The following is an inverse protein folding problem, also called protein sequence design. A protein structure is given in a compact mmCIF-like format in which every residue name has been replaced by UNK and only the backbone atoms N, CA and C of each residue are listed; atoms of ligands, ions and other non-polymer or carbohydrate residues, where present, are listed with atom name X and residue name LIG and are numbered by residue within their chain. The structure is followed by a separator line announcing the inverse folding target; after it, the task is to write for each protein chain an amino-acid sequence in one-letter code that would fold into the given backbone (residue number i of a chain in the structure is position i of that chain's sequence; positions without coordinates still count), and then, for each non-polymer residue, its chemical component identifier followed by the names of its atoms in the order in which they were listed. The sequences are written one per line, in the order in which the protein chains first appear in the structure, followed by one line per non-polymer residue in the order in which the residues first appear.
data_IF_282330362086
#
_entry.id   IF_282330362086
#
_cell.length_a   1.000
_cell.length_b   1.000
_cell.length_c   1.000
_cell.angle_alpha   90.00
_cell.angle_beta   90.00
_cell.angle_gamma   90.00
#
_symmetry.space_group_name_H-M   'P 1'
#
loop_
_entity.id
_entity.type
_entity.pdbx_description
1 polymer ?
#
# COMPACT_ATOMS: atom_id res chain seq x y z
N UNK A 1 8.03 -10.98 -28.49
CA UNK A 1 6.61 -12.30 -28.20
C UNK A 1 6.09 -12.34 -29.61
N UNK A 2 5.77 -13.21 -30.01
CA UNK A 2 5.53 -13.71 -31.54
C UNK A 2 4.03 -13.61 -31.93
N UNK A 3 3.77 -13.24 -33.33
CA UNK A 3 2.13 -12.78 -34.04
C UNK A 3 1.30 -14.04 -33.09
N UNK A 4 1.23 -15.27 -32.89
CA UNK A 4 0.18 -16.03 -32.36
C UNK A 4 0.14 -15.41 -31.17
N UNK A 5 0.88 -15.63 -29.98
CA UNK A 5 0.84 -15.04 -28.81
C UNK A 5 -0.16 -14.00 -28.51
N UNK A 6 0.92 -12.36 -29.06
CA UNK A 6 -0.43 -11.43 -29.50
C UNK A 6 -2.05 -12.03 -29.81
N UNK A 7 -2.53 -12.77 -31.05
CA UNK A 7 -3.36 -12.79 -31.30
C UNK A 7 -4.01 -13.65 -29.94
N UNK A 8 -3.01 -14.83 -29.53
CA UNK A 8 -4.18 -15.21 -27.98
C UNK A 8 -4.70 -14.14 -27.32
N UNK A 9 -3.64 -13.11 -26.46
CA UNK A 9 -3.65 -12.21 -25.53
C UNK A 9 -4.84 -11.49 -25.74
N UNK A 10 -4.86 -10.94 -27.37
CA UNK A 10 -5.90 -10.28 -28.21
C UNK A 10 -7.48 -11.02 -27.62
N UNK A 11 -7.77 -12.03 -28.42
CA UNK A 11 -8.51 -12.67 -28.35
C UNK A 11 -9.04 -13.20 -26.63
N UNK A 12 -8.09 -13.39 -25.69
CA UNK A 12 -8.72 -13.71 -24.27
C UNK A 12 -8.52 -12.19 -23.93
N UNK A 13 -8.32 -11.23 -23.90
CA UNK A 13 -8.89 -9.81 -23.61
C UNK A 13 -10.38 -9.45 -24.16
N UNK A 14 -10.13 -9.64 -25.15
CA UNK A 14 -11.81 -9.05 -26.24
C UNK A 14 -12.84 -10.07 -25.37
N UNK A 15 -12.59 -11.23 -24.97
CA UNK A 15 -13.23 -12.02 -24.16
C UNK A 15 -13.65 -12.28 -23.09
N UNK A 16 -12.80 -11.32 -22.45
CA UNK A 16 -13.11 -10.88 -20.67
C UNK A 16 -13.85 -9.41 -20.85
N UNK A 17 -13.62 -8.44 -21.58
CA UNK A 17 -14.53 -7.02 -21.90
C UNK A 17 -15.76 -7.41 -22.37
N UNK A 18 -16.00 -8.29 -22.95
CA UNK A 18 -17.41 -8.78 -23.63
C UNK A 18 -18.68 -9.18 -22.66
N UNK A 19 -17.57 -9.45 -21.85
CA UNK A 19 -18.58 -9.76 -20.43
C UNK A 19 -18.48 -9.35 -19.09
N UNK A 20 -17.46 -9.07 -19.14
CA UNK A 20 -17.29 -7.73 -18.01
C UNK A 20 -18.14 -7.02 -17.47
N UNK A 21 -18.59 -6.67 -16.16
CA UNK A 21 -19.02 -5.48 -15.77
C UNK A 21 -17.89 -4.54 -14.71
N UNK A 22 -17.48 -3.95 -16.03
CA UNK A 22 -16.37 -2.58 -15.14
C UNK A 22 -17.12 -1.30 -14.28
N UNK A 23 -17.05 -1.50 -13.32
CA UNK A 23 -17.47 -0.20 -12.44
C UNK A 23 -16.96 1.07 -13.43
N UNK A 24 -17.47 1.98 -13.11
CA UNK A 24 -16.97 3.41 -14.06
C UNK A 24 -16.63 4.39 -12.56
N UNK A 25 -15.47 5.27 -12.87
CA UNK A 25 -15.70 6.37 -11.86
C UNK A 25 -16.42 7.30 -11.71
N UNK A 26 -16.53 7.22 -10.31
CA UNK A 26 -17.16 8.50 -10.47
C UNK A 26 -17.31 9.81 -11.01
N UNK A 27 -18.67 10.54 -11.51
CA UNK A 27 -18.23 11.53 -12.50
C UNK A 27 -17.52 11.26 -13.57
N UNK A 28 -18.18 10.20 -14.27
CA UNK A 28 -17.12 9.44 -15.09
C UNK A 28 -16.70 10.69 -16.62
N UNK A 29 -17.61 11.61 -17.16
CA UNK A 29 -17.70 12.81 -17.96
C UNK A 29 -16.62 14.14 -17.59
N UNK A 30 -16.69 13.89 -16.51
CA UNK A 30 -15.12 14.81 -15.77
C UNK A 30 -14.12 14.48 -15.79
N UNK A 31 -13.70 13.13 -16.00
CA UNK A 31 -12.30 12.42 -15.92
C UNK A 31 -11.58 12.26 -17.56
N UNK A 32 -10.66 12.65 -16.99
CA UNK A 32 -9.31 12.45 -18.96
C UNK A 32 -9.09 10.46 -18.23
N UNK A 33 -8.96 10.02 -19.69
CA UNK A 33 -9.04 8.62 -19.58
C UNK A 33 -7.31 8.50 -20.22
N UNK A 34 -6.35 7.50 -20.00
CA UNK A 34 -4.89 7.25 -20.74
C UNK A 34 -5.32 5.53 -20.92
N UNK A 35 -5.36 5.20 -22.43
CA UNK A 35 -5.52 3.99 -22.94
C UNK A 35 -4.07 3.31 -23.56
N UNK A 36 -3.57 2.26 -23.27
CA UNK A 36 -2.66 1.54 -23.69
C UNK A 36 -2.79 0.28 -24.25
N UNK A 37 -1.62 -0.20 -25.01
CA UNK A 37 -0.96 -1.40 -25.45
C UNK A 37 -0.15 -2.28 -24.84
N UNK A 38 0.05 -3.57 -25.30
CA UNK A 38 0.59 -4.55 -24.84
C UNK A 38 1.79 -3.98 -25.06
N UNK A 39 2.36 -2.93 -25.76
CA UNK A 39 3.88 -2.44 -25.87
C UNK A 39 4.15 -0.71 -24.73
N UNK A 40 2.98 -0.10 -24.98
CA UNK A 40 2.75 1.01 -24.29
C UNK A 40 1.70 1.04 -23.40
N UNK A 41 1.86 1.24 -21.65
CA UNK A 41 1.14 1.37 -20.79
C UNK A 41 0.00 2.36 -21.56
N UNK A 42 0.76 3.93 -21.59
CA UNK A 42 -0.38 4.86 -22.33
C UNK A 42 0.13 5.30 -23.64
N UNK A 43 -0.44 5.31 -24.56
CA UNK A 43 -0.36 5.21 -26.33
C UNK A 43 -1.45 6.41 -26.50
N UNK A 44 -2.29 6.45 -25.62
CA UNK A 44 -3.06 7.48 -26.03
C UNK A 44 -3.49 8.07 -24.78
N UNK A 45 -3.74 9.43 -24.70
CA UNK A 45 -3.96 9.85 -23.60
C UNK A 45 -5.24 11.64 -23.79
N UNK A 46 -5.79 11.47 -22.64
CA UNK A 46 -6.61 12.64 -22.78
C UNK A 46 -7.99 12.91 -23.81
N UNK A 47 -8.75 11.50 -23.25
CA UNK A 47 -9.88 11.10 -23.96
C UNK A 47 -10.66 10.99 -22.86
N UNK A 48 -12.39 11.24 -23.12
CA UNK A 48 -13.12 11.56 -22.04
C UNK A 48 -14.21 10.58 -22.81
N UNK A 49 -15.33 10.19 -21.43
CA UNK A 49 -16.99 9.61 -22.13
C UNK A 49 -17.64 9.97 -21.48
N UNK A 50 -18.66 9.98 -21.99
CA UNK A 50 -19.71 11.31 -21.18
C UNK A 50 -20.54 10.50 -20.34
N UNK A 51 -20.33 9.09 -20.63
CA UNK A 51 -21.25 8.08 -20.09
C UNK A 51 -20.85 6.89 -19.54
N UNK A 52 -21.45 6.13 -18.36
CA UNK A 52 -20.36 4.83 -18.26
C UNK A 52 -20.79 3.96 -19.48
N UNK A 53 -22.19 4.23 -20.36
CA UNK A 53 -22.34 3.05 -21.20
C UNK A 53 -21.62 3.00 -22.11
N UNK A 54 -21.07 4.52 -22.66
CA UNK A 54 -19.86 4.67 -23.92
C UNK A 54 -18.41 4.51 -22.92
N UNK A 55 -18.14 4.36 -22.21
CA UNK A 55 -16.91 3.78 -21.52
C UNK A 55 -17.12 2.11 -21.80
N UNK A 56 -18.18 1.63 -21.77
CA UNK A 56 -18.19 0.50 -21.42
C UNK A 56 -18.48 -0.36 -22.92
N UNK A 57 -19.27 0.39 -23.59
CA UNK A 57 -18.33 -0.23 -25.08
C UNK A 57 -17.48 0.10 -25.69
N UNK A 58 -16.67 1.80 -25.46
CA UNK A 58 -15.51 1.69 -25.58
C UNK A 58 -14.20 0.47 -25.35
N UNK A 59 -14.41 0.09 -23.66
CA UNK A 59 -13.96 -1.24 -23.57
C UNK A 59 -14.24 -2.89 -24.41
N UNK A 60 -15.31 -2.61 -24.44
CA UNK A 60 -15.73 -4.21 -25.16
C UNK A 60 -15.97 -3.68 -26.66
N UNK A 61 -15.59 -3.12 -27.41
CA UNK A 61 -15.18 -2.96 -28.60
C UNK A 61 -13.15 -2.74 -28.68
N UNK A 62 -12.32 -1.93 -27.87
CA UNK A 62 -11.05 -1.98 -28.33
C UNK A 62 -10.75 -2.86 -27.47
N UNK A 63 -11.25 -3.17 -26.18
CA UNK A 63 -10.33 -4.54 -25.67
C UNK A 63 -8.92 -4.11 -24.58
N UNK A 64 -8.69 -2.78 -24.16
CA UNK A 64 -7.33 -2.45 -24.44
C UNK A 64 -6.45 -2.72 -23.27
N UNK A 65 -5.43 -2.79 -23.33
CA UNK A 65 -3.90 -4.00 -22.57
C UNK A 65 -4.16 -3.18 -21.55
N UNK A 66 -4.33 -1.81 -20.83
CA UNK A 66 -4.00 -0.91 -19.92
C UNK A 66 -5.06 0.21 -20.35
N UNK A 67 -6.10 1.10 -18.89
CA UNK A 67 -6.67 1.63 -19.31
C UNK A 67 -7.03 2.56 -17.78
N UNK A 68 -6.36 3.98 -18.14
CA UNK A 68 -6.19 4.55 -16.88
C UNK A 68 -7.10 5.28 -16.67
N UNK A 69 -7.66 6.34 -15.61
CA UNK A 69 -8.79 7.53 -15.56
C UNK A 69 -7.69 8.59 -14.30
N UNK A 70 -8.10 9.88 -14.63
CA UNK A 70 -7.26 10.78 -13.92
C UNK A 70 -7.80 10.87 -12.29
N UNK A 71 -6.91 10.85 -11.16
CA UNK A 71 -7.26 11.01 -9.96
C UNK A 71 -8.39 12.75 -10.18
N UNK A 72 -7.91 13.69 -11.05
CA UNK A 72 -8.56 14.53 -10.84
C UNK A 72 -10.34 14.45 -11.84
N UNK A 73 -10.81 15.58 -11.27
CA UNK A 73 -11.76 16.10 -11.92
C UNK A 73 -11.76 17.34 -12.62
N UNK A 74 -11.63 17.21 -14.11
CA UNK A 74 -12.13 18.66 -14.68
C UNK A 74 -13.31 19.06 -15.72
N UNK A 75 -13.87 20.09 -15.91
CA UNK A 75 -14.61 20.83 -16.55
C UNK A 75 -14.70 20.12 -18.11
N UNK A 76 -13.52 20.38 -19.13
CA UNK A 76 -13.27 19.50 -19.88
C UNK A 76 -12.65 18.63 -20.04
N UNK A 77 -11.90 17.45 -19.80
CA UNK A 77 -11.25 16.60 -19.77
C UNK A 77 -10.54 16.02 -20.55
N UNK A 78 -10.77 16.57 -22.04
CA UNK A 78 -10.48 15.96 -23.15
C UNK A 78 -9.44 17.31 -23.96
N UNK A 79 -9.23 18.46 -23.17
CA UNK A 79 -9.12 20.07 -23.70
C UNK A 79 -7.33 19.42 -23.13
N UNK A 80 -6.54 20.03 -24.23
CA UNK A 80 -5.09 20.60 -24.49
C UNK A 80 -4.74 22.04 -23.98
N UNK A 81 -3.82 22.00 -24.03
CA UNK A 81 -2.72 21.52 -23.00
C UNK A 81 -3.52 21.77 -21.34
N UNK A 82 -3.19 21.15 -20.65
CA UNK A 82 -3.61 20.71 -19.22
C UNK A 82 -4.43 21.75 -18.24
N UNK A 83 -3.84 22.89 -18.58
CA UNK A 83 -3.94 24.28 -18.21
C UNK A 83 -5.47 24.62 -18.83
N UNK A 84 -6.03 24.11 -19.62
CA UNK A 84 -7.43 24.30 -20.63
C UNK A 84 -8.41 23.61 -19.96
N UNK A 85 -7.90 22.74 -19.33
CA UNK A 85 -8.83 21.50 -18.41
C UNK A 85 -10.00 21.92 -17.43
N UNK A 86 -9.66 22.87 -16.85
CA UNK A 86 -10.67 23.33 -16.16
C UNK A 86 -10.47 22.59 -15.02
N UNK A 87 -9.23 22.48 -13.71
CA UNK A 87 -9.58 21.52 -12.61
C UNK A 87 -10.17 21.85 -11.33
N UNK A 88 -11.01 20.87 -11.24
CA UNK A 88 -11.83 21.21 -10.20
C UNK A 88 -11.79 20.34 -9.02
N UNK A 89 -10.45 20.06 -8.72
CA UNK A 89 -10.35 19.00 -7.55
C UNK A 89 -9.81 17.81 -8.06
N UNK A 90 -8.92 16.83 -7.21
CA UNK A 90 -8.74 15.35 -7.04
C UNK A 90 -9.29 14.98 -5.65
N UNK A 91 -9.03 13.42 -6.07
CA UNK A 91 -9.30 12.59 -5.02
C UNK A 91 -7.70 12.15 -4.17
N UNK A 92 -7.40 12.01 -3.10
CA UNK A 92 -6.29 11.37 -2.48
C UNK A 92 -6.07 9.86 -3.12
N UNK A 93 -4.55 9.89 -3.98
CA UNK A 93 -4.80 8.29 -4.19
C UNK A 93 -3.15 8.29 -3.64
N UNK A 94 -3.39 7.01 -2.86
CA UNK A 94 -2.12 6.06 -2.44
C UNK A 94 -1.73 5.12 -3.42
N UNK A 95 -0.54 4.54 -3.97
CA UNK A 95 -0.46 3.92 -4.63
C UNK A 95 1.38 3.19 -3.84
N UNK A 96 0.73 1.75 -3.36
CA UNK A 96 1.60 1.36 -2.60
C UNK A 96 2.18 -0.19 -3.50
N UNK A 97 2.98 -0.35 -3.91
CA UNK A 97 3.82 -1.27 -4.90
C UNK A 97 5.08 -1.83 -4.64
N UNK A 98 4.60 -3.29 -4.31
CA UNK A 98 6.44 -4.43 -4.17
C UNK A 98 7.30 -3.87 -5.45
N UNK A 99 8.42 -4.12 -5.06
CA UNK A 99 9.77 -4.20 -5.87
C UNK A 99 9.50 -5.77 -6.58
N UNK A 100 8.72 -5.81 -7.26
CA UNK A 100 8.84 -7.55 -7.49
C UNK A 100 8.90 -7.79 -8.87
N UNK A 101 9.33 -8.76 -9.89
CA UNK A 101 9.41 -9.18 -11.08
C UNK A 101 8.36 -10.29 -11.48
N UNK A 102 8.07 -10.75 -10.70
CA UNK A 102 7.26 -12.07 -10.52
C UNK A 102 6.73 -12.10 -9.50
N UNK A 103 5.15 -12.70 -9.54
CA UNK A 103 4.43 -12.69 -8.61
C UNK A 103 4.78 -13.62 -7.28
N UNK A 104 4.69 -13.05 -5.99
CA UNK A 104 5.42 -13.67 -4.52
C UNK A 104 4.30 -12.92 -3.83
N UNK A 105 3.85 -14.59 -3.11
CA UNK A 105 2.72 -13.88 -1.94
C UNK A 105 3.32 -13.60 -0.80
N UNK A 106 4.40 -14.06 -0.31
CA UNK A 106 4.76 -13.32 0.71
C UNK A 106 4.98 -11.76 0.86
N UNK A 107 5.60 -10.98 -0.55
CA UNK A 107 6.10 -10.27 -0.70
C UNK A 107 4.48 -8.87 -0.76
N UNK A 108 3.72 -9.62 -1.39
CA UNK A 108 2.24 -9.32 -1.40
C UNK A 108 1.58 -9.25 -0.30
N UNK A 109 1.68 -9.69 0.68
CA UNK A 109 0.73 -10.14 2.31
C UNK A 109 1.79 -8.47 2.18
N UNK A 110 2.99 -8.28 2.70
CA UNK A 110 3.41 -6.83 3.38
C UNK A 110 3.11 -5.74 3.09
N UNK A 111 2.63 -6.16 1.41
CA UNK A 111 2.07 -4.59 1.00
C UNK A 111 0.90 -4.75 1.23
N UNK A 112 0.15 -5.92 1.33
CA UNK A 112 -1.32 -5.37 2.13
C UNK A 112 -1.28 -5.29 3.30
N UNK A 113 -0.73 -5.65 4.41
CA UNK A 113 -0.24 -5.11 5.58
C UNK A 113 0.31 -3.48 5.68
N UNK A 114 0.60 -3.16 4.76
CA UNK A 114 1.21 -1.88 4.67
C UNK A 114 -0.40 -0.85 4.14
N UNK A 115 -0.92 -1.26 3.12
CA UNK A 115 -2.47 -1.03 3.09
C UNK A 115 -3.22 -0.71 4.20
N UNK A 116 -3.20 -1.93 4.65
CA UNK A 116 -4.20 -1.95 5.89
C UNK A 116 -3.60 -0.69 7.53
N UNK A 117 -2.58 -0.69 7.44
CA UNK A 117 -1.70 0.30 8.07
C UNK A 117 -2.24 1.81 7.88
N UNK A 118 -2.19 2.18 6.25
CA UNK A 118 -2.43 3.13 5.84
C UNK A 118 -3.52 3.61 6.14
N UNK A 119 -4.98 3.07 5.86
CA UNK A 119 -6.15 2.90 6.36
C UNK A 119 -6.21 3.06 7.60
N UNK A 120 -5.52 2.63 8.41
CA UNK A 120 -5.75 3.11 10.11
C UNK A 120 -5.37 4.29 9.87
N UNK A 121 -4.32 4.91 9.72
CA UNK A 121 -3.94 6.10 9.73
C UNK A 121 -5.25 6.83 8.99
N UNK A 122 -5.72 6.93 8.07
CA UNK A 122 -6.73 7.48 7.37
C UNK A 122 -7.98 7.82 7.95
N UNK A 123 -8.25 6.90 9.09
CA UNK A 123 -9.13 6.50 9.62
C UNK A 123 -9.00 7.30 11.25
N UNK A 124 -8.06 6.61 11.87
CA UNK A 124 -7.58 7.40 13.36
C UNK A 124 -7.27 8.79 13.24
N UNK A 125 -6.69 8.84 12.37
CA UNK A 125 -5.57 10.22 12.65
C UNK A 125 -6.12 11.34 11.51
N UNK A 126 -6.63 10.97 10.78
CA UNK A 126 -7.51 11.82 10.06
C UNK A 126 -8.47 12.57 9.83
N UNK A 127 -9.17 11.14 10.20
CA UNK A 127 -10.88 11.14 10.76
C UNK A 127 -11.61 11.55 9.24
N UNK A 128 -11.22 10.30 8.43
CA UNK A 128 -11.69 10.20 7.14
C UNK A 128 -12.64 9.30 7.23
N UNK A 129 -13.91 9.45 7.04
CA UNK A 129 -14.93 7.91 6.91
C UNK A 129 -14.72 7.07 5.92
N UNK A 130 -15.32 5.72 6.49
CA UNK A 130 -14.61 4.65 5.61
C UNK A 130 -15.20 4.41 4.32
N UNK A 131 -16.39 5.13 4.59
CA UNK A 131 -17.12 5.08 3.36
C UNK A 131 -16.48 5.72 2.21
N UNK A 132 -15.85 6.57 2.41
CA UNK A 132 -15.10 7.83 1.47
C UNK A 132 -13.46 6.69 1.16
N UNK A 133 -13.27 5.82 1.65
CA UNK A 133 -12.14 5.01 1.34
C UNK A 133 -12.91 3.96 0.36
N UNK A 134 -11.59 3.58 -0.27
CA UNK A 134 -11.76 2.33 -1.93
C UNK A 134 -10.46 1.93 -1.69
N UNK A 135 -10.30 0.52 -1.40
CA UNK A 135 -9.06 0.25 -2.24
C UNK A 135 -9.39 -0.93 -3.21
N UNK A 136 -8.12 -0.62 -4.58
CA UNK A 136 -8.21 -1.60 -4.94
C UNK A 136 -6.81 -2.20 -5.12
N UNK A 137 -7.10 -3.70 -5.49
CA UNK A 137 -5.68 -4.27 -6.09
C UNK A 137 -5.40 -3.81 -7.25
N UNK A 138 -3.80 -3.62 -7.91
CA UNK A 138 -3.55 -2.43 -9.13
C UNK A 138 -3.17 -3.27 -10.16
N UNK A 139 -3.60 -4.97 -9.19
CA UNK A 139 -3.83 -6.42 -11.10
C UNK A 139 -1.78 -6.53 -11.21
N UNK A 140 -1.36 -6.16 -10.06
CA UNK A 140 -0.08 -6.42 -10.30
C UNK A 140 0.84 -6.67 -9.38
N UNK A 141 1.12 -6.05 -8.35
CA UNK A 141 2.03 -6.12 -7.23
C UNK A 141 2.04 -5.17 -6.07
N UNK A 142 0.68 -4.40 -6.31
CA UNK A 142 -0.03 -3.62 -4.86
C UNK A 142 -1.02 -3.35 -5.29
N UNK A 143 -1.09 -2.20 -4.32
CA UNK A 143 -2.58 -1.42 -3.74
C UNK A 143 -2.61 -0.36 -4.17
N UNK A 144 -3.91 0.29 -4.48
CA UNK A 144 -4.47 2.05 -4.47
C UNK A 144 -5.47 1.86 -3.52
N UNK A 145 -5.40 2.75 -2.83
CA UNK A 145 -5.74 3.31 -1.39
C UNK A 145 -6.44 4.83 -2.36
N UNK A 146 -7.81 4.92 -2.50
CA UNK A 146 -8.46 6.18 -3.01
C UNK A 146 -9.48 6.97 -1.74
N UNK A 147 -9.08 8.25 -1.34
CA UNK A 147 -10.14 9.10 -0.49
C UNK A 147 -10.98 9.58 -1.27
N UNK A 148 -11.89 9.59 -1.49
CA UNK A 148 -12.90 10.97 -2.01
C UNK A 148 -13.83 11.19 -1.23
N UNK A 149 -13.58 12.74 -0.85
CA UNK A 149 -14.55 13.46 0.22
C UNK A 149 -14.05 14.72 -0.45
N UNK A 150 -15.24 15.92 0.42
CA UNK A 150 -14.90 16.79 -0.19
C UNK A 150 -14.05 17.80 0.17
N UNK A 151 -13.49 17.16 1.52
CA UNK A 151 -12.66 18.11 2.54
C UNK A 151 -11.07 17.95 1.40
N UNK A 152 -10.76 16.77 1.08
CA UNK A 152 -9.32 15.78 0.43
C UNK A 152 -9.66 16.46 -1.09
N UNK A 153 -10.18 17.06 -1.57
CA UNK A 153 -10.23 17.25 -3.43
C UNK A 153 -10.26 18.46 -3.63
N UNK A 154 -9.67 19.97 -2.71
CA UNK A 154 -9.33 21.25 -3.22
C UNK A 154 -7.88 20.88 -2.43
N UNK A 155 -7.42 19.52 -2.07
CA UNK A 155 -5.93 19.78 -1.24
C UNK A 155 -4.76 19.98 -2.37
N UNK A 156 -3.99 20.97 -1.94
CA UNK A 156 -2.62 21.24 -3.25
C UNK A 156 -1.71 20.30 -3.30
N UNK A 157 -0.75 20.26 -3.85
CA UNK A 157 0.21 18.92 -4.18
C UNK A 157 1.08 19.27 -2.83
N UNK A 158 1.06 20.45 -2.11
CA UNK A 158 1.85 20.57 -0.50
C UNK A 158 1.19 20.11 0.16
N UNK A 159 -0.22 20.11 0.60
CA UNK A 159 -0.85 19.91 1.34
C UNK A 159 -1.36 17.97 0.91
N UNK A 160 -0.89 17.62 0.03
CA UNK A 160 -0.76 16.49 -0.04
C UNK A 160 0.67 15.60 0.24
N UNK A 161 1.81 16.45 -0.04
CA UNK A 161 2.96 15.97 0.49
C UNK A 161 2.87 15.85 2.28
N UNK A 162 2.91 16.76 2.97
CA UNK A 162 2.31 17.09 4.31
C UNK A 162 1.75 15.27 4.55
N UNK A 163 0.69 14.56 4.26
CA UNK A 163 0.10 13.68 4.41
C UNK A 163 0.83 12.63 4.37
N UNK A 164 1.70 12.62 3.11
CA UNK A 164 2.41 11.21 2.62
C UNK A 164 3.39 11.51 4.11
N UNK A 165 4.35 12.70 4.43
CA UNK A 165 5.30 12.95 4.67
C UNK A 165 4.39 12.37 6.89
N UNK A 166 3.49 12.80 6.84
CA UNK A 166 3.21 12.03 8.20
C UNK A 166 3.00 10.69 8.12
N UNK A 167 1.99 10.12 7.24
CA UNK A 167 2.15 8.70 7.05
C UNK A 167 3.05 7.90 7.41
N UNK A 168 4.11 8.49 6.18
CA UNK A 168 5.61 8.02 6.81
C UNK A 168 6.47 7.65 7.59
N UNK A 169 5.97 8.57 8.71
CA UNK A 169 7.15 9.31 9.60
C UNK A 169 8.49 9.86 9.16
N UNK A 170 8.14 10.89 8.01
CA UNK A 170 9.42 11.04 7.42
C UNK A 170 9.15 13.05 8.68
N UNK A 171 10.67 12.82 8.97
CA UNK A 171 10.89 13.80 10.06
C UNK A 171 10.71 13.84 11.33
N UNK A 172 9.64 12.63 11.75
CA UNK A 172 9.13 12.19 13.19
C UNK A 172 10.51 12.31 13.79
N UNK A 173 10.30 13.32 15.03
CA UNK A 173 11.27 13.47 16.23
C UNK A 173 10.87 13.03 16.95
N UNK A 174 11.57 11.52 17.10
CA UNK A 174 11.08 10.80 18.78
C UNK A 174 11.18 11.43 20.34
N UNK A 175 12.15 12.55 20.74
CA UNK A 175 12.57 13.13 21.40
C UNK A 175 11.22 13.56 21.98
N UNK A 176 10.32 14.80 20.71
CA UNK A 176 9.16 15.36 21.19
C UNK A 176 8.40 15.08 21.90
N UNK A 177 7.98 13.18 21.96
CA UNK A 177 7.73 12.33 22.76
C UNK A 177 8.07 12.20 23.53
N UNK A 178 9.17 12.41 24.27
CA UNK A 178 9.70 11.75 25.09
C UNK A 178 10.71 12.72 25.76
N UNK A 179 9.94 13.20 27.32
CA UNK A 179 10.60 14.26 28.32
C UNK A 179 11.03 13.60 29.36
N UNK A 180 12.24 14.44 29.59
CA UNK A 180 12.69 14.43 31.54
C UNK A 180 12.23 15.64 31.84
N UNK A 181 10.87 15.01 32.83
CA UNK A 181 10.55 15.83 33.82
C UNK A 181 11.55 15.57 35.30
N UNK A 182 11.94 16.68 35.74
CA UNK A 182 12.10 16.81 37.05
C UNK A 182 11.47 16.69 37.89
N UNK A 183 10.78 15.91 39.13
CA UNK A 183 9.66 15.96 40.29
C UNK A 183 10.09 17.35 40.72
N UNK A 184 9.31 17.95 41.59
CA UNK A 184 9.47 18.71 42.44
C UNK A 184 9.94 18.78 43.67
N UNK A 185 11.20 19.48 44.05
CA UNK A 185 11.84 18.77 45.14
C UNK A 185 11.51 19.26 46.35
N UNK A 186 11.85 18.21 47.34
CA UNK A 186 11.10 17.83 48.35
C UNK A 186 12.07 18.22 49.67
N UNK A 187 11.61 18.85 50.50
CA UNK A 187 12.89 19.51 51.61
C UNK A 187 12.39 18.01 52.54
N UNK A 188 13.82 17.76 53.12
CA UNK A 188 13.34 17.21 54.04
C UNK A 188 13.24 17.29 55.58
N UNK A 189 11.71 16.96 55.73
CA UNK A 189 11.12 17.70 57.05
C UNK A 189 12.21 17.13 58.33
N UNK A 190 13.17 16.02 57.99
CA UNK A 190 13.78 15.59 59.02
C UNK A 190 15.31 16.29 59.56
N UNK A 191 15.70 16.76 58.11
CA UNK A 191 17.25 17.45 57.97
C UNK A 191 17.46 18.99 57.48
N UNK A 192 16.36 19.32 57.32
CA UNK A 192 15.90 20.20 56.42
C UNK A 192 17.02 20.65 54.87
N UNK A 193 17.58 19.22 54.43
CA UNK A 193 18.03 19.59 53.18
C UNK A 193 17.35 19.41 52.16
N UNK A 194 17.40 20.11 51.26
CA UNK A 194 16.96 19.93 49.82
C UNK A 194 17.64 18.57 49.15
N UNK A 195 16.36 18.04 48.86
CA UNK A 195 16.72 16.32 48.06
C UNK A 195 16.15 16.30 46.54
N UNK A 196 17.38 16.70 45.79
CA UNK A 196 17.44 17.02 44.48
C UNK A 196 16.42 15.25 43.39
N UNK A 197 14.88 15.68 43.38
CA UNK A 197 14.27 14.53 42.44
C UNK A 197 15.32 14.26 41.47
N UNK A 198 14.90 12.63 41.62
CA UNK A 198 15.04 11.96 40.31
C UNK A 198 14.79 12.40 38.90
N UNK A 199 15.52 12.20 37.67
CA UNK A 199 14.56 13.05 36.69
C UNK A 199 13.41 12.08 35.99
N UNK A 200 12.35 12.17 36.01
CA UNK A 200 11.80 10.84 35.43
C UNK A 200 11.15 11.47 33.97
N UNK A 201 11.43 9.55 32.92
CA UNK A 201 11.24 9.91 31.36
C UNK A 201 9.49 9.98 31.02
N UNK A 202 9.18 10.65 30.92
CA UNK A 202 7.32 10.90 30.77
C UNK A 202 7.12 10.50 29.03
N UNK A 203 6.91 10.17 28.84
CA UNK A 203 6.13 10.11 27.22
C UNK A 203 4.29 9.54 27.04
N UNK A 204 4.20 8.86 25.86
CA UNK A 204 2.94 9.07 25.30
C UNK A 204 2.53 8.22 26.23
N UNK A 205 0.99 8.42 26.37
CA UNK A 205 -0.19 7.18 26.72
C UNK A 205 -1.18 6.91 25.95
N UNK A 206 -1.78 5.74 26.24
CA UNK A 206 -3.12 5.25 25.51
C UNK A 206 -4.13 6.46 25.32
N UNK A 207 -4.04 7.38 26.11
CA UNK A 207 -5.04 8.42 25.64
C UNK A 207 -4.64 9.79 24.81
N UNK A 208 -3.29 9.81 24.53
CA UNK A 208 -2.66 10.50 23.01
C UNK A 208 -3.09 10.24 22.12
N UNK A 209 -3.02 10.41 20.79
CA UNK A 209 -3.69 10.46 19.55
C UNK A 209 -2.20 10.42 18.19
N UNK A 210 -2.52 10.16 17.37
CA UNK A 210 -1.81 9.84 16.20
C UNK A 210 -0.44 9.44 16.39
N UNK A 211 0.50 9.91 16.32
CA UNK A 211 2.15 9.34 16.75
C UNK A 211 2.48 8.71 17.81
N UNK A 212 1.44 9.96 19.02
CA UNK A 212 2.00 9.83 20.26
C UNK A 212 1.02 7.96 20.67
N UNK A 213 0.06 7.84 20.05
CA UNK A 213 -0.95 6.62 20.51
C UNK A 213 -0.41 5.51 19.65
N UNK A 214 0.16 5.79 18.57
CA UNK A 214 1.10 4.62 17.81
C UNK A 214 2.39 4.06 18.61
N UNK A 215 2.75 5.32 19.06
CA UNK A 215 4.29 4.67 20.18
C UNK A 215 4.16 3.92 20.95
N UNK A 216 2.90 4.72 21.80
CA UNK A 216 2.84 3.82 23.45
C UNK A 216 1.76 2.30 22.69
N UNK A 217 0.91 2.20 21.84
CA UNK A 217 0.67 1.26 21.62
C UNK A 217 1.71 -0.15 21.06
N UNK A 218 2.15 0.08 20.26
CA UNK A 218 3.50 -0.76 19.79
C UNK A 218 4.07 -0.79 21.19
N UNK A 219 4.66 -0.28 21.99
CA UNK A 219 5.78 -0.20 23.08
C UNK A 219 5.18 -0.95 23.80
N UNK A 220 3.79 -0.86 24.55
CA UNK A 220 2.75 -1.54 25.22
C UNK A 220 2.48 -3.13 24.94
N UNK A 221 2.15 -3.05 23.72
CA UNK A 221 2.25 -4.31 22.80
C UNK A 221 3.34 -5.55 22.71
N UNK A 222 4.31 -4.97 22.92
CA UNK A 222 5.97 -5.29 22.46
C UNK A 222 5.94 -5.91 23.84
N UNK A 223 6.23 -4.92 25.13
CA UNK A 223 6.45 -5.22 26.15
C UNK A 223 5.04 -6.66 26.51
N UNK A 224 3.75 -6.43 26.31
CA UNK A 224 3.28 -7.61 27.13
C UNK A 224 2.95 -9.02 26.45
N UNK A 225 3.68 -8.77 24.47
CA UNK A 225 3.76 -9.73 24.11
C UNK A 225 5.15 -10.88 24.01
N UNK A 226 5.88 -10.41 24.47
CA UNK A 226 7.52 -10.67 24.02
C UNK A 226 8.26 -11.90 24.80
N UNK A 227 8.74 -12.56 24.45
CA UNK A 227 9.55 -13.60 25.28
C UNK A 227 11.21 -12.64 25.49
N UNK A 228 11.59 -13.67 25.79
CA UNK A 228 13.12 -13.37 26.27
C UNK A 228 13.35 -13.53 25.23
N UNK A 229 14.02 -14.31 24.52
CA UNK A 229 14.23 -14.24 22.96
C UNK A 229 13.48 -13.39 21.82
N UNK A 230 12.96 -12.67 22.29
CA UNK A 230 12.57 -11.07 21.27
C UNK A 230 13.27 -10.10 22.26
N UNK A 231 13.47 -9.78 23.27
CA UNK A 231 13.84 -8.64 23.66
C UNK A 231 16.16 -8.78 23.69
N UNK A 232 15.94 -10.05 23.53
CA UNK A 232 17.62 -10.28 23.06
C UNK A 232 17.86 -10.03 21.47
N UNK A 233 16.73 -10.08 20.88
CA UNK A 233 17.22 -9.53 19.39
C UNK A 233 17.13 -8.11 19.20
N UNK A 234 16.56 -7.23 20.33
CA UNK A 234 16.96 -6.22 20.27
C UNK A 234 18.17 -5.56 20.39
N UNK A 235 19.00 -5.30 19.59
CA UNK A 235 20.30 -4.20 19.87
C UNK A 235 20.09 -3.28 21.25
N UNK A 236 21.42 -3.76 21.79
CA UNK A 236 22.10 -3.27 23.12
C UNK A 236 21.10 -3.45 24.57
N UNK A 237 20.07 -4.71 23.95
CA UNK A 237 19.62 -5.44 25.00
C UNK A 237 20.36 -6.24 25.33
N UNK A 238 21.07 -6.52 26.89
CA UNK A 238 21.59 -7.87 27.20
C UNK A 238 20.85 -8.86 28.08
N UNK A 239 21.15 -9.71 28.19
CA UNK A 239 20.52 -11.15 28.81
C UNK A 239 19.92 -10.24 30.64
N UNK A 240 20.65 -9.88 31.14
CA UNK A 240 19.94 -9.48 32.53
C UNK A 240 19.52 -8.18 32.09
N UNK A 241 18.97 -7.09 31.30
CA UNK A 241 17.71 -6.58 30.97
C UNK A 241 17.09 -6.82 30.38
N UNK A 242 17.15 -8.10 29.33
CA UNK A 242 16.04 -8.77 29.18
C UNK A 242 15.00 -9.35 30.25
N UNK A 243 16.06 -10.36 31.28
CA UNK A 243 15.42 -10.64 32.25
C UNK A 243 14.54 -9.84 33.60
N UNK A 244 15.48 -8.31 33.41
CA UNK A 244 14.75 -7.58 34.44
C UNK A 244 13.17 -7.07 33.96
N UNK A 245 13.24 -6.59 32.43
CA UNK A 245 11.86 -6.35 31.69
C UNK A 245 10.60 -7.53 31.80
N UNK A 246 11.39 -8.68 31.74
CA UNK A 246 10.30 -9.60 32.17
C UNK A 246 9.67 -9.64 33.78
N UNK A 247 10.93 -9.72 34.08
CA UNK A 247 10.42 -9.61 35.71
C UNK A 247 9.51 -8.52 36.19
N UNK A 248 10.06 -7.34 35.35
CA UNK A 248 9.08 -5.86 35.91
C UNK A 248 8.64 -5.56 35.33
N UNK A 249 7.45 -7.01 34.14
CA UNK A 249 7.15 -6.79 32.77
C UNK A 249 5.20 -5.60 33.45
N UNK A 250 4.74 -6.39 34.47
CA UNK A 250 3.62 -5.61 35.03
C UNK A 250 3.62 -4.27 35.80
N UNK A 251 4.71 -4.43 36.44
CA UNK A 251 5.12 -2.80 37.09
C UNK A 251 5.38 -1.99 35.73
N UNK A 252 6.26 -2.26 34.61
CA UNK A 252 6.19 -1.41 33.58
C UNK A 252 5.12 -1.16 32.69
N UNK A 253 4.50 -1.99 32.31
CA UNK A 253 2.73 -1.73 31.87
C UNK A 253 2.39 -0.56 32.55
N UNK A 254 2.21 -0.75 33.51
CA UNK A 254 1.15 -0.32 34.58
C UNK A 254 1.86 1.51 34.88
N UNK A 255 2.96 1.55 34.84
CA UNK A 255 3.86 2.68 34.53
C UNK A 255 3.28 3.33 33.12
N UNK A 256 3.83 3.03 31.84
CA UNK A 256 3.21 3.65 31.08
C UNK A 256 2.15 3.77 30.39
N UNK A 257 1.29 3.34 31.36
CA UNK A 257 -0.66 3.76 31.25
C UNK A 257 -0.60 5.47 31.91
N UNK A 258 0.43 4.97 32.55
CA UNK A 258 0.58 6.56 33.82
C UNK A 258 1.35 7.26 33.09
N UNK A 259 1.69 7.19 32.17
CA UNK A 259 3.10 7.97 31.17
C UNK A 259 4.29 8.15 31.84
N UNK A 260 4.72 7.03 33.04
CA UNK A 260 6.32 7.20 32.76
C UNK A 260 7.03 5.89 32.21
N UNK A 261 8.02 6.44 31.71
CA UNK A 261 8.48 5.85 30.58
C UNK A 261 9.85 5.08 31.28
N UNK A 262 10.20 5.64 32.52
CA UNK A 262 11.43 5.12 33.08
C UNK A 262 12.08 3.71 32.94
N UNK A 263 11.29 2.63 33.09
CA UNK A 263 11.29 1.37 33.37
C UNK A 263 11.46 0.76 31.71
N UNK A 264 11.23 1.85 31.03
CA UNK A 264 11.99 0.92 29.11
C UNK A 264 12.69 2.15 28.84
N UNK A 265 13.03 3.35 29.27
CA UNK A 265 13.64 4.47 28.61
C UNK A 265 15.03 4.00 27.98
N UNK A 266 15.87 3.38 28.33
CA UNK A 266 16.90 2.61 27.85
C UNK A 266 16.75 1.99 26.76
N UNK A 267 15.50 1.34 25.79
CA UNK A 267 14.90 0.15 24.85
C UNK A 267 14.36 1.49 24.44
N UNK A 268 14.14 2.44 24.41
CA UNK A 268 13.27 3.68 23.66
C UNK A 268 13.71 4.35 22.57
N UNK A 269 15.44 4.52 22.25
CA UNK A 269 15.53 5.36 20.81
C UNK A 269 15.33 4.18 19.74
N UNK A 270 15.82 2.83 19.96
CA UNK A 270 16.33 1.98 18.91
C UNK A 270 14.85 1.21 18.80
N UNK A 271 14.26 0.93 19.93
CA UNK A 271 13.02 0.21 20.16
C UNK A 271 12.00 1.74 19.17
N UNK A 272 11.95 2.47 19.28
CA UNK A 272 11.10 3.67 19.46
C UNK A 272 11.57 3.81 16.94
N UNK A 273 13.10 3.50 16.69
CA UNK A 273 13.13 3.54 15.69
C UNK A 273 12.38 2.48 15.20
N UNK A 274 12.42 1.23 15.37
CA UNK A 274 11.62 0.29 15.06
C UNK A 274 10.51 -0.18 15.04
N UNK A 275 9.87 0.86 15.47
CA UNK A 275 8.65 1.11 15.93
C UNK A 275 7.99 2.12 14.70
N UNK A 276 9.00 3.41 14.69
CA UNK A 276 8.72 4.01 12.96
C UNK A 276 8.46 2.83 12.18
N UNK A 277 9.65 2.40 11.92
CA UNK A 277 9.82 1.56 10.53
C UNK A 277 8.20 0.17 10.40
N UNK A 278 8.68 -0.12 11.77
CA UNK A 278 7.25 -1.14 11.73
C UNK A 278 6.00 -0.70 11.11
N UNK A 279 5.50 0.29 11.69
CA UNK A 279 4.16 1.89 11.67
C UNK A 279 3.93 2.22 10.84
N UNK A 280 5.15 2.64 10.96
CA UNK A 280 4.96 3.74 8.98
C UNK A 280 4.49 3.00 8.05
N UNK A 281 4.14 3.79 6.99
CA UNK A 281 3.76 2.93 5.39
C UNK A 281 4.98 3.14 4.74
N UNK A 282 5.03 2.37 4.27
CA UNK A 282 6.72 1.65 3.50
C UNK A 282 6.60 2.37 2.28
N UNK A 283 6.03 3.77 2.13
CA UNK A 283 6.10 3.97 0.26
C UNK A 283 7.43 3.74 -0.38
N UNK A 284 7.34 2.92 -1.02
CA UNK A 284 8.76 2.74 -1.64
C UNK A 284 8.93 3.33 -3.02
N UNK A 285 9.76 4.18 -2.37
CA UNK A 285 10.68 5.10 -3.35
C UNK A 285 9.64 6.18 -3.97
N UNK A 286 10.46 7.29 -4.49
CA UNK A 286 9.72 8.64 -4.73
C UNK A 286 8.66 8.78 -5.56
N UNK A 287 8.25 7.53 -6.55
CA UNK A 287 7.26 7.11 -7.70
C UNK A 287 5.70 7.09 -6.95
N UNK A 288 6.21 6.47 -5.38
CA UNK A 288 5.08 6.21 -4.84
C UNK A 288 4.21 7.31 -4.54
N UNK A 289 5.54 8.33 -3.74
CA UNK A 289 5.12 9.42 -2.99
C UNK A 289 4.40 10.61 -3.89
N UNK A 290 4.98 9.88 -5.33
CA UNK A 290 4.70 11.40 -6.51
C UNK A 290 2.98 10.90 -6.79
N UNK A 291 2.54 10.01 -6.85
CA UNK A 291 1.08 9.10 -7.16
C UNK A 291 0.07 10.17 -6.39
N UNK A 292 0.49 10.35 -5.01
CA UNK A 292 -0.10 10.65 -4.13
C UNK A 292 -0.27 12.54 -4.31
N UNK A 293 0.84 13.17 -4.44
CA UNK A 293 1.45 14.60 -4.61
C UNK A 293 0.79 15.29 -5.83
N UNK A 294 0.99 14.37 -6.89
CA UNK A 294 0.66 14.85 -8.18
C UNK A 294 -1.05 14.78 -8.63
N UNK A 295 -1.62 15.76 -8.63
CA UNK A 295 -2.92 16.35 -8.76
C UNK A 295 -4.30 15.70 -10.25
N UNK A 296 -2.68 15.69 -11.18
CA UNK A 296 -3.29 15.13 -12.85
C UNK A 296 -2.92 13.59 -12.91
N UNK A 297 -2.86 13.16 -11.96
CA UNK A 297 -2.36 11.67 -12.15
C UNK A 297 -3.51 10.41 -13.05
N UNK A 298 -2.66 9.71 -13.34
CA UNK A 298 -3.69 8.94 -13.90
C UNK A 298 -3.44 7.36 -13.16
N UNK A 299 -4.88 6.74 -12.79
CA UNK A 299 -4.64 4.92 -11.79
C UNK A 299 -5.34 4.69 -12.97
N UNK A 300 -4.96 3.25 -12.57
CA UNK A 300 -5.68 2.05 -13.09
C UNK A 300 -6.53 1.90 -12.97
N UNK A 301 -7.92 1.82 -13.87
CA UNK A 301 -9.44 1.51 -13.74
C UNK A 301 -9.58 0.19 -13.27
N UNK A 302 -10.43 0.40 -12.13
CA UNK A 302 -10.90 -1.28 -10.99
C UNK A 302 -11.13 -2.23 -12.74
N UNK A 303 -11.53 -3.54 -11.78
CA UNK A 303 -11.94 -4.39 -12.96
C UNK A 303 -11.64 -4.46 -14.40
N UNK A 304 -10.78 -3.96 -14.90
CA UNK A 304 -9.71 -3.72 -16.15
C UNK A 304 -8.68 -4.62 -15.92
N UNK A 305 -7.89 -5.34 -16.85
CA UNK A 305 -7.09 -6.28 -17.00
C UNK A 305 -5.61 -5.49 -17.10
N UNK A 306 -5.06 -5.83 -16.02
CA UNK A 306 -3.84 -5.30 -16.05
C UNK A 306 -2.76 -6.08 -17.07
N UNK A 307 -2.33 -4.70 -18.65
CA UNK A 307 -1.59 -5.70 -19.29
C UNK A 307 -0.35 -6.00 -19.43
N UNK A 308 0.75 -6.41 -18.12
CA UNK A 308 1.82 -6.60 -17.75
C UNK A 308 1.48 -8.40 -16.88
N UNK A 309 0.20 -8.45 -16.69
CA UNK A 309 0.06 -9.49 -15.55
C UNK A 309 -1.22 -10.63 -15.96
N UNK A 310 -2.07 -10.16 -16.91
CA UNK A 310 -3.26 -10.42 -16.88
C UNK A 310 -4.51 -10.77 -15.87
N UNK A 311 -4.06 -10.19 -14.31
CA UNK A 311 -4.68 -10.29 -13.21
C UNK A 311 -5.64 -8.67 -13.47
N UNK A 312 -6.76 -9.19 -12.86
CA UNK A 312 -7.67 -7.50 -12.84
C UNK A 312 -7.11 -6.62 -11.98
N UNK A 313 -6.94 -5.74 -11.94
CA UNK A 313 -7.30 -4.16 -11.54
C UNK A 313 -8.47 -4.71 -10.37
N UNK A 314 -8.51 -5.04 -9.07
CA UNK A 314 -9.76 -5.61 -8.56
C UNK A 314 -10.44 -4.75 -7.48
N UNK A 315 -11.41 -3.98 -7.07
CA UNK A 315 -12.08 -3.67 -6.14
C UNK A 315 -11.95 -4.48 -4.94
N UNK A 316 -11.43 -4.23 -3.65
CA UNK A 316 -11.15 -5.16 -2.60
C UNK A 316 -12.32 -4.68 -1.31
N UNK A 317 -13.43 -5.44 -1.27
CA UNK A 317 -14.29 -5.07 -0.30
C UNK A 317 -13.97 -5.77 1.46
N UNK A 318 -12.94 -6.78 1.53
CA UNK A 318 -12.52 -6.77 2.58
C UNK A 318 -10.96 -7.30 2.18
N UNK A 319 -10.80 -6.46 2.39
CA UNK A 319 -8.89 -6.25 2.30
C UNK A 319 -8.35 -7.89 3.08
N UNK A 320 -8.64 -7.49 4.56
CA UNK A 320 -7.93 -9.11 5.41
C UNK A 320 -8.57 -10.13 4.43
N UNK A 321 -9.38 -10.67 3.80
CA UNK A 321 -9.73 -11.56 3.32
C UNK A 321 -9.62 -11.85 1.47
N UNK A 322 -9.20 -10.93 1.21
CA UNK A 322 -9.03 -10.57 -0.29
C UNK A 322 -7.26 -11.46 -0.65
N UNK A 323 -6.99 -12.40 -1.53
CA UNK A 323 -6.09 -12.90 -1.74
C UNK A 323 -6.18 -12.48 -3.45
N UNK A 324 -4.43 -11.60 -4.13
CA UNK A 324 -4.50 -11.46 -5.08
C UNK A 324 -4.31 -11.89 -5.95
N UNK A 325 -3.84 -13.55 -5.98
CA UNK A 325 -3.63 -14.63 -6.17
C UNK A 325 -4.26 -15.40 -6.63
N UNK A 326 -5.46 -15.06 -6.02
CA UNK A 326 -6.74 -15.98 -6.32
C UNK A 326 -8.08 -15.22 -7.24
N UNK A 327 -8.08 -13.98 -6.08
CA UNK A 327 -9.23 -13.64 -6.82
C UNK A 327 -9.26 -12.45 -7.47
N UNK A 328 -8.15 -12.22 -7.88
CA UNK A 328 -7.95 -11.26 -9.29
C UNK A 328 -7.79 -12.59 -10.67
N UNK A 329 -7.96 -13.64 -10.54
CA UNK A 329 -7.44 -14.14 -11.61
C UNK A 329 -8.87 -14.27 -12.28
N UNK A 330 -8.85 -14.21 -14.04
CA UNK A 330 -9.76 -14.17 -14.57
C UNK A 330 -9.90 -14.95 -15.98
N UNK A 331 -8.50 -15.99 -15.87
CA UNK A 331 -8.64 -16.77 -17.28
C UNK A 331 -8.93 -18.33 -16.26
N UNK A 332 -9.10 -19.25 -17.54
CA UNK A 332 -9.12 -20.53 -16.83
C UNK A 332 -8.19 -21.53 -16.66
N UNK A 333 -8.69 -22.50 -16.68
CA UNK A 333 -7.73 -23.53 -16.02
C UNK A 333 -7.39 -24.22 -17.32
N UNK A 334 -7.56 -24.14 -18.64
CA UNK A 334 -7.74 -25.04 -19.68
C UNK A 334 -6.31 -24.73 -20.17
N UNK A 335 -5.39 -25.87 -21.02
CA UNK A 335 -4.33 -26.24 -20.69
C UNK A 335 -3.67 -25.11 -22.24
N UNK A 336 -3.01 -24.61 -21.73
CA UNK A 336 -2.19 -23.67 -23.10
C UNK A 336 -0.63 -24.46 -23.36
N UNK A 337 -0.18 -24.74 -24.33
CA UNK A 337 1.29 -24.87 -25.00
C UNK A 337 1.80 -23.59 -25.17
N UNK A 338 2.64 -23.89 -24.53
CA UNK A 338 3.94 -22.57 -24.83
C UNK A 338 5.48 -23.21 -24.82
N UNK A 339 5.92 -22.50 -25.15
CA UNK A 339 7.95 -22.47 -25.19
C UNK A 339 8.43 -21.50 -24.49
N UNK A 340 8.96 -21.77 -23.35
CA UNK A 340 9.75 -20.54 -22.46
C UNK A 340 11.33 -19.87 -23.57
N UNK A 341 11.00 -18.57 -23.40
CA UNK A 341 11.68 -17.48 -24.41
C UNK A 341 13.27 -17.13 -23.12
N UNK A 342 13.11 -17.47 -21.80
CA UNK A 342 14.29 -17.31 -20.93
C UNK A 342 14.28 -18.19 -19.54
N UNK A 343 14.58 -17.74 -18.72
CA UNK A 343 14.97 -18.57 -17.69
C UNK A 343 13.94 -17.90 -17.17
N UNK A 344 12.73 -18.91 -16.45
CA UNK A 344 11.77 -18.61 -15.44
C UNK A 344 11.77 -18.84 -14.17
N UNK A 345 12.31 -17.94 -13.22
CA UNK A 345 11.93 -18.06 -11.92
C UNK A 345 10.89 -18.89 -11.23
N UNK A 346 10.92 -19.51 -9.76
CA UNK A 346 9.25 -19.81 -9.36
C UNK A 346 8.50 -18.28 -8.38
N UNK A 347 7.32 -18.60 -8.69
CA UNK A 347 6.51 -17.66 -8.97
C UNK A 347 4.84 -18.41 -8.32
N UNK A 348 4.30 -17.61 -7.55
CA UNK A 348 2.70 -17.63 -6.80
C UNK A 348 1.94 -17.09 -7.46
N UNK A 349 1.13 -18.63 -7.71
CA UNK A 349 -0.35 -17.94 -8.46
C UNK A 349 -1.41 -18.92 -8.41
N UNK A 350 -2.53 -18.74 -7.98
CA UNK A 350 -3.67 -19.88 -7.52
C UNK A 350 -3.42 -20.76 -6.19
N UNK A 351 -2.64 -21.06 -5.37
CA UNK A 351 -2.17 -21.02 -3.97
C UNK A 351 -1.01 -22.39 -4.70
N UNK A 352 -0.78 -21.95 -5.89
CA UNK A 352 0.19 -22.98 -6.51
C UNK A 352 1.51 -22.23 -6.28
N UNK A 353 2.79 -23.27 -6.52
CA UNK A 353 4.31 -22.60 -6.45
C UNK A 353 4.74 -23.02 -8.01
N UNK A 354 4.58 -22.40 -8.95
CA UNK A 354 4.71 -22.69 -10.69
C UNK A 354 6.31 -22.24 -10.91
N UNK A 355 7.00 -23.27 -11.30
CA UNK A 355 8.10 -23.06 -11.85
C UNK A 355 9.21 -23.94 -11.23
N UNK A 356 10.92 -23.38 -10.83
CA UNK A 356 11.55 -22.59 -12.50
C UNK A 356 11.14 -23.58 -13.58
N UNK A 357 10.82 -23.00 -14.50
CA UNK A 357 11.68 -23.42 -16.14
C UNK A 357 12.32 -22.65 -16.89
N UNK A 358 13.30 -23.94 -17.32
CA UNK A 358 14.13 -23.64 -17.98
C UNK A 358 14.36 -22.80 -19.65
N UNK A 359 14.95 -22.01 -20.12
CA UNK A 359 15.39 -21.85 -21.38
C UNK A 359 15.11 -22.83 -22.56
N UNK A 360 13.87 -22.36 -23.60
CA UNK A 360 13.74 -23.34 -24.68
C UNK A 360 13.13 -24.08 -23.76
N UNK A 361 12.30 -24.65 -22.80
CA UNK A 361 11.25 -25.66 -22.24
C UNK A 361 10.15 -25.51 -22.89
N UNK A 362 9.81 -26.87 -23.47
CA UNK A 362 8.51 -26.59 -24.16
C UNK A 362 7.14 -26.96 -23.17
N UNK A 363 6.46 -26.51 -22.59
CA UNK A 363 5.09 -27.18 -21.16
C UNK A 363 3.68 -26.60 -21.74
N UNK A 364 2.98 -27.33 -21.05
CA UNK A 364 1.40 -27.36 -21.05
C UNK A 364 1.22 -26.58 -19.35
N UNK A 365 0.25 -25.27 -19.81
CA UNK A 365 0.32 -25.07 -18.08
C UNK A 365 -1.55 -24.52 -18.32
N UNK A 366 -1.77 -24.33 -17.45
CA UNK A 366 -3.11 -23.50 -16.95
C UNK A 366 -3.49 -21.96 -17.77
N UNK A 367 -4.44 -21.83 -18.54
CA UNK A 367 -4.44 -20.76 -19.58
C UNK A 367 -3.91 -19.47 -18.64
N UNK A 368 -4.41 -19.16 -17.04
CA UNK A 368 -3.75 -18.61 -16.25
C UNK A 368 -2.22 -18.18 -15.92
N UNK A 369 -1.67 -19.09 -15.86
CA UNK A 369 -0.70 -19.24 -15.77
C UNK A 369 0.03 -18.82 -17.63
N UNK A 370 0.17 -19.25 -18.13
CA UNK A 370 0.24 -19.23 -19.44
C UNK A 370 0.39 -17.56 -20.19
N UNK A 371 -0.91 -16.95 -19.98
CA UNK A 371 -0.90 -15.81 -19.58
C UNK A 371 -0.34 -14.84 -18.96
N UNK A 372 -0.48 -15.02 -17.55
CA UNK A 372 0.90 -14.52 -17.21
C UNK A 372 1.97 -14.31 -17.41
N UNK A 373 3.06 -15.20 -17.88
CA UNK A 373 4.08 -15.63 -18.60
C UNK A 373 4.25 -15.21 -19.91
N UNK A 374 3.10 -14.86 -20.41
CA UNK A 374 2.90 -14.16 -22.19
C UNK A 374 3.19 -12.78 -21.70
N UNK A 375 2.51 -12.61 -20.73
CA UNK A 375 2.96 -11.05 -20.49
C UNK A 375 3.67 -10.00 -19.98
N UNK A 376 4.47 -11.28 -19.70
CA UNK A 376 5.74 -11.08 -18.76
C UNK A 376 7.28 -11.66 -19.82
N UNK A 377 6.71 -11.40 -21.30
CA UNK A 377 7.22 -12.03 -22.10
C UNK A 377 8.68 -12.82 -21.78
N UNK A 378 7.91 -13.86 -21.23
CA UNK A 378 8.90 -15.04 -20.54
C UNK A 378 8.74 -16.48 -21.06
N UNK A 379 7.39 -16.59 -21.72
CA UNK A 379 6.84 -17.60 -23.04
C UNK A 379 6.48 -16.97 -23.91
N UNK A 380 6.17 -17.81 -25.24
CA UNK A 380 5.71 -17.84 -26.22
C UNK A 380 4.51 -19.27 -26.42
N UNK A 381 3.58 -18.67 -27.28
CA UNK A 381 2.59 -19.69 -27.92
C UNK A 381 3.58 -21.08 -28.72
N UNK A 382 3.12 -22.30 -28.83
CA UNK A 382 3.58 -23.04 -29.29
C UNK A 382 2.47 -23.17 -30.48
#
# INVERSE_FOLDING_TARGET
MNVETRVFLRKRFKAYYWKAKVTSPAEVHKREFGVGTLEDKIKVRHKSFASDRDLTNFLKREAPSYISYSTAYYEFPENQPMESKNWLGADLVFDLDAPIKYLDSEILNRVKTETINLKGFLLDDFGISESDIAINFSGSKGYHLHVSSDEVLPLSGEARRQIVDYVTGSGLDLNFYMREVQADGVTSSRTGEYINPASTVKGPTGADEGWGKRIYDTVHEYLEGSTLKDFLRLDGVGPKRAENLLRDRKANLKALEAGSWEGVSDLSPKLLQKIVDEKAVALTGDTDKMVTIDTARLIRLPDTIHGGSGLLAKRVGNIEEFDPLVDAVVFGKDEVKITSTKDIPKFDLMNEKCGPYKLDESMSLPEYAAVYLMLKDAVEKA
#
